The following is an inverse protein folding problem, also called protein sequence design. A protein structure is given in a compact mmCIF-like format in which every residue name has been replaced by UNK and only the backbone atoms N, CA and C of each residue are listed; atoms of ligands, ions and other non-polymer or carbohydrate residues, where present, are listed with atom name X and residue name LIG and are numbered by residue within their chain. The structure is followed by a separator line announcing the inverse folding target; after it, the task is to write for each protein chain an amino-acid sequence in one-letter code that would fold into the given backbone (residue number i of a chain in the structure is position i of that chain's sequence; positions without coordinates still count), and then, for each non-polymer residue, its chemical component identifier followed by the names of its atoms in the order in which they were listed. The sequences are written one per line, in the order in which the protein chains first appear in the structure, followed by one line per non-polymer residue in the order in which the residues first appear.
data_IF_331238455630
#
_entry.id   IF_331238455630
#
_cell.length_a   1.000
_cell.length_b   1.000
_cell.length_c   1.000
_cell.angle_alpha   90.00
_cell.angle_beta   90.00
_cell.angle_gamma   90.00
#
_symmetry.space_group_name_H-M   'P 1'
#
loop_
_entity.id
_entity.type
_entity.pdbx_description
1 polymer ?
#
# COMPACT_ATOMS: atom_id res chain seq x y z
N UNK A 1 -3.71 -5.84 -2.80
CA UNK A 1 -2.62 -5.86 -1.47
C UNK A 1 -1.38 -6.48 -1.63
N UNK A 2 -0.35 -5.63 -2.06
CA UNK A 2 0.97 -7.11 -2.03
C UNK A 2 1.50 -7.04 -0.95
N UNK A 3 2.28 -8.28 -0.80
CA UNK A 3 2.96 -8.48 0.45
C UNK A 3 4.23 -9.11 0.16
N UNK A 4 5.14 -8.09 0.26
CA UNK A 4 6.47 -7.94 -0.05
C UNK A 4 7.10 -9.04 0.89
N UNK A 5 8.67 -9.65 0.35
CA UNK A 5 9.45 -11.05 1.25
C UNK A 5 9.46 -10.63 2.86
N UNK A 6 9.69 -9.29 3.04
CA UNK A 6 9.90 -8.83 4.28
C UNK A 6 8.67 -8.89 5.32
N UNK A 7 7.52 -9.33 5.01
CA UNK A 7 6.40 -9.41 5.22
C UNK A 7 5.67 -7.80 5.35
N UNK A 8 5.87 -7.13 5.04
CA UNK A 8 4.91 -5.98 4.71
C UNK A 8 3.92 -6.28 3.48
N UNK A 9 3.47 -4.95 3.49
CA UNK A 9 2.35 -4.81 2.99
C UNK A 9 1.92 -3.41 2.35
N UNK A 10 1.93 -3.37 1.19
CA UNK A 10 1.35 -2.30 0.27
C UNK A 10 -0.05 -2.08 -0.74
N UNK A 11 -0.45 -1.04 -0.40
CA UNK A 11 -1.88 -0.89 -0.95
C UNK A 11 -1.71 0.14 -1.67
N UNK A 12 -1.93 0.36 -3.01
CA UNK A 12 -2.46 1.49 -4.00
C UNK A 12 -3.64 1.52 -3.89
N UNK A 13 -4.21 2.59 -3.57
CA UNK A 13 -5.90 3.20 -3.83
C UNK A 13 -5.54 4.28 -5.03
N UNK A 14 -6.39 4.48 -5.79
CA UNK A 14 -6.78 5.54 -6.58
C UNK A 14 -8.04 5.73 -7.02
N UNK A 15 -9.06 7.19 -6.97
CA UNK A 15 -9.66 7.80 -6.62
C UNK A 15 -10.15 8.61 -7.89
N UNK A 16 -11.12 8.67 -8.65
CA UNK A 16 -11.37 9.92 -10.06
C UNK A 16 -12.55 10.51 -9.02
N UNK A 17 -12.71 11.57 -9.37
CA UNK A 17 -14.01 12.61 -8.95
C UNK A 17 -14.00 13.40 -9.90
N UNK A 18 -14.85 12.84 -10.79
CA UNK A 18 -15.53 13.60 -12.43
C UNK A 18 -16.08 14.99 -11.93
N UNK A 19 -15.52 15.74 -12.56
CA UNK A 19 -16.37 17.13 -12.73
C UNK A 19 -17.72 17.30 -12.95
N UNK A 20 -18.55 16.29 -14.04
CA UNK A 20 -19.56 16.12 -14.01
C UNK A 20 -20.12 15.36 -12.96
N UNK A 21 -21.04 15.10 -12.62
CA UNK A 21 -21.88 13.78 -11.60
C UNK A 21 -23.02 13.65 -12.08
N UNK A 22 -23.76 13.77 -13.29
CA UNK A 22 -25.14 13.08 -13.45
C UNK A 22 -24.30 11.81 -14.41
N UNK A 23 -25.15 10.88 -13.71
CA UNK A 23 -24.20 9.56 -14.33
C UNK A 23 -24.61 9.08 -15.69
N UNK A 24 -25.20 9.39 -16.43
CA UNK A 24 -25.61 9.17 -17.49
C UNK A 24 -24.96 9.37 -18.69
N UNK A 25 -23.79 10.79 -18.20
CA UNK A 25 -23.02 11.60 -18.94
C UNK A 25 -21.61 11.66 -18.56
N UNK A 26 -21.92 11.12 -17.31
CA UNK A 26 -19.96 10.88 -16.67
C UNK A 26 -19.85 9.50 -16.76
N UNK A 27 -18.62 9.74 -17.89
CA UNK A 27 -17.90 8.05 -17.91
C UNK A 27 -16.51 8.50 -17.65
N UNK A 28 -15.94 7.33 -16.65
CA UNK A 28 -14.31 7.48 -16.26
C UNK A 28 -14.06 6.33 -17.36
N UNK A 29 -12.86 6.42 -18.44
CA UNK A 29 -11.82 5.48 -19.25
C UNK A 29 -10.71 5.19 -18.57
N UNK A 30 -10.33 4.00 -17.51
CA UNK A 30 -9.06 4.45 -17.07
C UNK A 30 -8.22 3.71 -18.75
N UNK A 31 -7.35 4.77 -19.12
CA UNK A 31 -6.57 4.55 -20.24
C UNK A 31 -5.12 4.20 -19.74
N UNK A 32 -4.68 4.04 -19.19
CA UNK A 32 -2.90 3.26 -18.42
C UNK A 32 -2.51 2.02 -18.11
N UNK A 33 -2.20 1.54 -18.02
CA UNK A 33 -1.20 0.62 -17.41
C UNK A 33 -0.53 1.45 -16.66
N UNK A 34 -0.26 1.36 -15.14
CA UNK A 34 0.54 1.32 -14.18
C UNK A 34 2.03 1.00 -14.03
N UNK A 35 2.60 1.56 -13.92
CA UNK A 35 4.28 1.02 -14.20
C UNK A 35 4.69 1.03 -12.41
N UNK A 36 4.44 -0.23 -12.33
CA UNK A 36 5.17 -0.46 -11.04
C UNK A 36 6.28 -0.17 -9.97
N UNK A 37 7.57 0.74 -11.46
CA UNK A 37 8.43 1.78 -11.08
C UNK A 37 8.17 3.03 -10.32
N UNK A 38 6.93 3.48 -11.34
CA UNK A 38 6.19 5.22 -10.53
C UNK A 38 5.86 4.71 -9.43
N UNK A 39 5.25 3.72 -8.92
CA UNK A 39 4.96 3.09 -7.71
C UNK A 39 5.64 3.34 -6.53
N UNK A 40 6.82 2.58 -6.96
CA UNK A 40 8.34 2.61 -6.07
C UNK A 40 8.30 3.88 -5.91
N UNK A 41 8.71 4.85 -6.57
CA UNK A 41 8.94 6.35 -6.65
C UNK A 41 8.22 7.06 -5.43
N UNK A 42 6.44 6.57 -5.27
CA UNK A 42 5.80 7.26 -4.48
C UNK A 42 6.67 7.96 -2.90
N UNK A 43 6.59 9.30 -2.81
CA UNK A 43 6.90 9.47 -1.26
C UNK A 43 6.01 8.48 -0.17
N UNK A 44 6.83 7.86 0.32
CA UNK A 44 6.55 7.29 1.76
C UNK A 44 5.14 7.64 2.48
N UNK A 45 4.09 7.62 2.31
CA UNK A 45 2.95 7.78 2.81
C UNK A 45 2.15 9.49 2.13
N UNK A 46 3.24 9.70 0.60
CA UNK A 46 1.89 10.80 0.33
C UNK A 46 1.02 10.12 -0.65
N UNK A 47 -0.05 11.26 -0.37
CA UNK A 47 -1.33 11.68 -1.37
C UNK A 47 -1.06 12.22 -2.02
N UNK A 48 -1.20 12.63 -3.59
CA UNK A 48 -0.94 13.45 -4.52
C UNK A 48 -2.73 13.49 -5.20
N UNK A 49 -2.51 14.12 -6.07
CA UNK A 49 -3.74 15.09 -6.31
C UNK A 49 -3.62 15.12 -8.58
N UNK A 50 -3.93 15.28 -9.11
CA UNK A 50 -3.89 15.75 -10.52
C UNK A 50 -5.06 16.13 -11.00
N UNK A 51 -5.18 16.93 -11.58
CA UNK A 51 -6.87 17.49 -12.19
C UNK A 51 -6.35 17.51 -13.98
N UNK A 52 -7.15 16.65 -14.79
CA UNK A 52 -7.04 16.54 -16.04
C UNK A 52 -7.28 18.16 -16.90
N UNK A 53 -7.41 18.11 -18.48
CA UNK A 53 -8.28 19.02 -19.03
C UNK A 53 -9.30 19.06 -18.99
N UNK A 54 -10.59 18.26 -18.16
CA UNK A 54 -11.63 18.54 -18.47
C UNK A 54 -12.54 18.72 -16.71
N UNK A 55 -11.26 18.80 -16.01
CA UNK A 55 -11.41 19.40 -14.20
C UNK A 55 -11.75 18.20 -13.47
N UNK A 56 -11.76 16.76 -14.15
CA UNK A 56 -11.76 15.74 -13.22
C UNK A 56 -10.18 15.50 -11.97
N UNK A 57 -10.34 15.41 -11.28
CA UNK A 57 -9.49 15.33 -9.99
C UNK A 57 -9.26 13.77 -9.94
N UNK A 58 -7.88 13.39 -10.21
CA UNK A 58 -7.76 11.73 -9.84
C UNK A 58 -6.53 11.94 -8.76
N UNK A 59 -7.03 11.48 -7.58
CA UNK A 59 -6.41 11.03 -6.50
C UNK A 59 -5.79 10.05 -6.14
N UNK A 60 -4.45 9.33 -5.70
CA UNK A 60 -3.57 8.47 -5.58
C UNK A 60 -3.00 8.38 -4.19
N UNK A 61 -3.35 7.52 -3.47
CA UNK A 61 -2.91 7.18 -2.55
C UNK A 61 -1.91 5.82 -2.36
N UNK A 62 -0.66 5.80 -1.53
CA UNK A 62 -0.24 4.54 -0.92
C UNK A 62 0.09 4.34 0.38
N UNK A 63 -0.45 3.53 0.41
CA UNK A 63 -0.35 3.37 2.40
C UNK A 63 0.95 1.64 2.10
N UNK A 64 1.92 1.96 3.38
CA UNK A 64 2.53 0.92 3.45
C UNK A 64 2.27 0.59 5.04
N UNK A 65 2.33 -1.10 5.08
CA UNK A 65 2.11 -1.24 6.51
C UNK A 65 3.04 -2.23 6.91
N UNK A 66 4.49 -2.15 7.67
CA UNK A 66 5.10 -2.94 8.44
C UNK A 66 4.71 -4.35 8.60
N UNK A 67 4.92 -5.13 8.22
CA UNK A 67 5.42 -6.49 8.81
C UNK A 67 5.02 -6.32 10.29
N UNK A 68 3.87 -7.13 11.35
CA UNK A 68 3.54 -6.69 12.60
C UNK A 68 4.67 -7.13 13.21
N UNK A 69 5.09 -6.10 14.66
CA UNK A 69 6.45 -6.56 15.15
C UNK A 69 5.91 -8.06 15.88
N UNK A 70 4.74 -7.85 15.91
CA UNK A 70 4.60 -9.07 17.03
C UNK A 70 5.20 -10.40 16.83
N UNK A 71 5.32 -10.75 15.79
CA UNK A 71 5.99 -11.98 14.63
C UNK A 71 7.23 -11.77 15.18
N UNK A 72 8.14 -10.99 14.95
CA UNK A 72 9.67 -10.97 15.82
C UNK A 72 9.71 -11.05 17.44
N UNK A 73 8.89 -10.63 18.31
CA UNK A 73 8.71 -10.62 19.53
C UNK A 73 8.42 -12.33 20.05
N UNK A 74 7.68 -13.24 18.87
CA UNK A 74 7.09 -14.25 19.29
C UNK A 74 8.27 -15.32 18.92
N UNK A 75 8.85 -14.93 17.76
CA UNK A 75 10.25 -15.39 17.30
C UNK A 75 11.49 -15.22 18.33
N UNK A 76 11.81 -14.28 18.92
CA UNK A 76 12.87 -14.30 19.72
C UNK A 76 12.54 -14.68 21.07
N UNK A 77 11.34 -14.84 21.69
CA UNK A 77 10.58 -15.58 22.92
C UNK A 77 11.00 -16.64 22.61
N UNK A 78 10.65 -17.67 21.76
CA UNK A 78 10.75 -19.22 21.21
C UNK A 78 12.07 -19.28 21.27
N UNK A 79 13.24 -17.91 20.81
CA UNK A 79 14.44 -18.60 20.60
C UNK A 79 15.18 -18.57 22.15
N UNK A 80 14.56 -17.71 22.71
CA UNK A 80 14.93 -17.62 24.12
C UNK A 80 14.53 -19.08 25.46
N UNK A 81 13.29 -19.68 24.67
CA UNK A 81 12.86 -20.65 25.45
C UNK A 81 13.69 -21.76 25.10
N UNK A 82 13.73 -21.81 24.15
CA UNK A 82 14.67 -23.11 23.52
C UNK A 82 16.11 -23.36 24.48
N UNK A 83 16.97 -21.88 24.57
CA UNK A 83 18.21 -21.61 25.15
C UNK A 83 17.64 -22.13 26.71
N UNK A 84 16.77 -21.52 27.28
CA UNK A 84 16.48 -22.36 28.65
C UNK A 84 16.06 -23.74 29.08
N UNK A 85 15.53 -24.00 27.65
CA UNK A 85 15.58 -25.73 27.98
C UNK A 85 16.70 -26.29 27.72
N UNK A 86 17.69 -25.95 26.75
CA UNK A 86 18.94 -26.73 26.27
C UNK A 86 19.94 -26.29 27.52
N UNK A 87 19.49 -25.26 29.08
CA UNK A 87 20.13 -24.98 29.43
C UNK A 87 20.33 -25.84 30.94
N UNK A 88 19.23 -26.27 30.87
CA UNK A 88 18.47 -26.67 32.33
C UNK A 88 18.11 -28.56 31.91
N UNK A 89 18.56 -29.01 30.95
CA UNK A 89 18.92 -30.42 30.75
C UNK A 89 20.38 -30.73 30.71
#
# INVERSE_FOLDING_TARGET
MQINEDGSTEIISRKVLTRVTDPVISHVQFTGTENEHRLRDLEREEQFETVDVEGNITRTTLHRSAPSSSAGILLLMFRIFQLFLHAIS
#
